data_IF_797420881309
#
_entry.id   IF_797420881309
#
_cell.length_a   1.000
_cell.length_b   1.000
_cell.length_c   1.000
_cell.angle_alpha   90.00
_cell.angle_beta   90.00
_cell.angle_gamma   90.00
#
_symmetry.space_group_name_H-M   'P 1'
#
loop_
_entity.id
_entity.type
_entity.pdbx_description
1 polymer ?
#
# COMPACT_ATOMS: atom_id res chain seq x y z
N UNK A 1 36.48 7.78 10.55
CA UNK A 1 35.36 9.18 10.33
C UNK A 1 34.51 8.58 11.64
N UNK A 2 34.54 8.71 12.16
CA UNK A 2 33.76 8.50 13.59
C UNK A 2 32.74 9.18 13.29
N UNK A 3 31.36 8.73 12.65
CA UNK A 3 29.82 9.51 12.62
C UNK A 3 29.11 9.95 14.05
N UNK A 4 28.82 11.19 14.59
CA UNK A 4 28.46 11.88 15.16
C UNK A 4 26.75 11.19 15.39
N UNK A 5 26.24 10.54 16.60
CA UNK A 5 25.09 9.80 16.33
C UNK A 5 23.94 10.77 15.64
N UNK A 6 24.12 11.96 15.96
CA UNK A 6 22.86 12.91 15.24
C UNK A 6 22.54 13.97 13.84
N UNK A 7 23.90 12.92 13.48
CA UNK A 7 24.00 12.99 11.49
C UNK A 7 22.72 12.55 11.19
N UNK A 8 21.95 13.14 9.78
CA UNK A 8 21.25 12.68 9.29
C UNK A 8 21.76 11.24 8.61
N UNK A 9 22.64 10.92 7.74
CA UNK A 9 23.08 9.56 7.80
C UNK A 9 23.14 8.63 8.84
N UNK A 10 23.32 8.94 10.18
CA UNK A 10 23.24 7.92 11.22
C UNK A 10 22.00 7.23 11.51
N UNK A 11 20.94 8.30 11.21
CA UNK A 11 19.46 7.90 11.32
C UNK A 11 18.96 7.08 10.06
N UNK A 12 19.69 7.48 8.75
CA UNK A 12 19.17 6.48 8.07
C UNK A 12 19.94 5.17 8.16
N UNK A 13 20.93 4.99 8.51
CA UNK A 13 21.75 3.37 8.72
C UNK A 13 21.23 3.21 9.59
N UNK A 14 20.86 3.53 10.58
CA UNK A 14 20.18 3.15 12.30
C UNK A 14 18.46 2.35 11.58
N UNK A 15 18.00 3.29 10.47
CA UNK A 15 16.42 2.74 10.32
C UNK A 15 16.78 1.30 9.01
N UNK A 16 17.61 1.56 8.05
CA UNK A 16 17.92 0.47 7.68
C UNK A 16 18.21 -0.98 7.97
N UNK A 17 18.92 -0.30 8.95
CA UNK A 17 19.78 -1.80 9.57
C UNK A 17 18.66 -2.22 10.80
N UNK A 18 17.68 -1.61 11.55
CA UNK A 18 16.78 -1.95 11.96
C UNK A 18 15.62 -2.42 10.77
N UNK A 19 15.28 -2.07 9.75
CA UNK A 19 14.23 -2.94 8.99
C UNK A 19 15.17 -4.25 8.43
N UNK A 20 16.21 -4.22 7.91
CA UNK A 20 17.42 -5.48 7.62
C UNK A 20 16.95 -6.75 8.43
N UNK A 21 16.83 -6.30 9.97
CA UNK A 21 16.96 -6.94 11.17
C UNK A 21 15.80 -7.32 10.89
N UNK A 22 14.75 -6.74 10.92
CA UNK A 22 13.14 -7.36 11.24
C UNK A 22 13.10 -8.03 10.07
N UNK A 23 13.27 -7.78 8.56
CA UNK A 23 12.83 -8.84 7.73
C UNK A 23 13.57 -9.87 7.91
N UNK A 24 14.69 -10.00 8.33
CA UNK A 24 15.97 -11.40 8.13
C UNK A 24 15.30 -12.06 9.77
N UNK A 25 14.87 -11.49 10.67
CA UNK A 25 14.38 -12.46 12.04
C UNK A 25 13.14 -12.55 11.91
N UNK A 26 12.24 -12.14 11.15
CA UNK A 26 11.06 -12.19 11.06
C UNK A 26 10.33 -14.08 11.08
N UNK A 27 10.84 -14.22 10.33
CA UNK A 27 10.83 -15.60 10.08
C UNK A 27 10.85 -16.58 11.49
N UNK A 28 11.84 -16.29 11.96
CA UNK A 28 12.35 -16.54 13.59
C UNK A 28 11.43 -16.31 14.50
N UNK A 29 11.02 -15.15 14.55
CA UNK A 29 10.04 -14.63 15.49
C UNK A 29 8.28 -15.72 15.22
N UNK A 30 8.13 -15.81 13.89
CA UNK A 30 7.07 -16.32 13.18
C UNK A 30 7.10 -17.64 13.67
N UNK A 31 7.83 -18.18 13.80
CA UNK A 31 8.26 -19.54 13.98
C UNK A 31 8.53 -19.90 15.51
N UNK A 32 8.82 -18.77 16.38
CA UNK A 32 9.18 -19.23 17.85
C UNK A 32 7.72 -18.90 18.54
N UNK A 33 7.21 -18.00 17.91
CA UNK A 33 5.72 -17.57 17.76
C UNK A 33 4.66 -18.95 18.09
N UNK A 34 4.89 -19.31 16.96
CA UNK A 34 3.61 -20.39 16.53
C UNK A 34 3.90 -21.77 17.58
N UNK A 35 5.40 -21.83 17.75
CA UNK A 35 5.88 -22.92 19.28
C UNK A 35 5.58 -22.54 20.28
N UNK A 36 5.81 -21.24 20.76
CA UNK A 36 5.32 -20.43 21.78
C UNK A 36 3.83 -20.86 21.82
N UNK A 37 2.98 -20.63 21.08
CA UNK A 37 1.68 -20.56 21.13
C UNK A 37 1.23 -22.16 21.47
N UNK A 38 2.11 -22.78 20.69
CA UNK A 38 1.25 -24.75 20.67
C UNK A 38 1.85 -24.62 22.20
N UNK A 39 2.52 -24.45 22.51
CA UNK A 39 3.26 -24.84 24.14
C UNK A 39 2.46 -24.58 25.10
N UNK A 40 1.64 -22.84 24.50
CA UNK A 40 0.74 -22.10 26.17
C UNK A 40 -0.83 -22.68 25.88
N UNK A 41 -0.81 -23.07 24.51
CA UNK A 41 -2.57 -23.57 23.86
C UNK A 41 -3.27 -24.70 23.76
N UNK A 42 -1.51 -25.52 23.76
CA UNK A 42 -1.87 -27.01 23.65
C UNK A 42 -2.47 -27.53 22.05
N UNK A 43 -2.88 -26.59 21.48
CA UNK A 43 -3.33 -26.13 19.87
C UNK A 43 -3.34 -25.12 18.94
N UNK A 44 -3.24 -25.31 18.02
CA UNK A 44 -2.63 -23.98 17.02
C UNK A 44 -4.37 -23.27 16.62
N UNK A 45 -5.12 -23.88 17.41
CA UNK A 45 -6.47 -23.18 16.61
C UNK A 45 -7.28 -22.72 18.27
N UNK A 46 -7.86 -21.77 18.17
CA UNK A 46 -8.67 -21.10 19.53
C UNK A 46 -9.60 -21.83 19.86
N UNK A 47 -9.83 -22.18 21.35
CA UNK A 47 -10.78 -22.56 21.77
C UNK A 47 -12.25 -21.69 21.51
N UNK A 48 -13.62 -22.70 21.29
CA UNK A 48 -14.43 -22.22 20.50
C UNK A 48 -15.21 -21.35 21.40
N UNK A 49 -14.66 -21.12 22.99
CA UNK A 49 -15.08 -19.83 23.99
C UNK A 49 -14.31 -18.68 23.32
N UNK A 50 -12.63 -18.83 23.07
CA UNK A 50 -12.23 -17.73 22.90
C UNK A 50 -12.68 -17.12 21.33
N UNK A 51 -12.92 -18.08 20.67
CA UNK A 51 -13.45 -17.71 19.15
C UNK A 51 -14.92 -16.71 19.04
N UNK A 52 -15.43 -17.19 19.97
CA UNK A 52 -16.81 -16.25 20.39
C UNK A 52 -16.56 -15.25 20.37
N UNK A 53 -15.74 -14.66 21.91
CA UNK A 53 -15.52 -13.54 22.66
C UNK A 53 -14.46 -12.77 21.67
N UNK A 54 -13.64 -13.31 20.78
CA UNK A 54 -12.92 -12.59 19.64
C UNK A 54 -13.77 -11.95 18.69
N UNK A 55 -14.89 -12.88 18.03
CA UNK A 55 -15.94 -12.88 16.99
C UNK A 55 -16.60 -10.95 17.92
N UNK A 56 -17.26 -11.46 19.09
CA UNK A 56 -17.73 -10.20 19.59
C UNK A 56 -17.08 -9.07 19.91
N UNK A 57 -15.71 -9.08 19.96
CA UNK A 57 -14.88 -7.95 20.11
C UNK A 57 -14.25 -7.10 19.06
N UNK A 58 -14.50 -8.11 18.25
CA UNK A 58 -13.95 -7.29 16.84
C UNK A 58 -15.37 -7.37 16.21
N UNK A 59 -16.79 -7.81 16.58
CA UNK A 59 -17.85 -6.75 16.21
C UNK A 59 -17.83 -5.66 16.69
N UNK A 60 -17.42 -5.40 18.09
CA UNK A 60 -17.83 -3.59 18.88
C UNK A 60 -16.70 -3.06 17.77
N UNK A 61 -15.21 -3.56 17.47
CA UNK A 61 -14.07 -3.07 17.00
C UNK A 61 -14.45 -2.31 15.71
N UNK A 62 -14.95 -3.37 15.17
CA UNK A 62 -15.82 -2.28 13.85
C UNK A 62 -16.41 -1.88 13.80
N UNK A 63 -17.58 -1.99 14.54
CA UNK A 63 -18.29 -1.02 15.25
C UNK A 63 -18.09 0.41 15.38
N UNK A 64 -17.12 0.63 16.46
CA UNK A 64 -16.32 1.82 16.60
C UNK A 64 -15.61 2.61 15.64
N UNK A 65 -13.98 1.60 15.06
CA UNK A 65 -13.83 1.86 13.86
C UNK A 65 -14.66 2.40 12.32
N UNK A 66 -15.92 1.96 12.28
CA UNK A 66 -16.56 2.81 11.12
C UNK A 66 -17.48 3.73 11.97
N UNK A 67 -17.89 4.52 12.70
CA UNK A 67 -18.52 4.90 13.85
C UNK A 67 -16.94 6.45 13.72
N UNK A 68 -16.04 6.07 13.72
CA UNK A 68 -15.09 6.86 14.01
C UNK A 68 -14.25 7.41 12.76
N UNK A 69 -14.08 6.88 11.76
CA UNK A 69 -14.17 6.89 10.28
C UNK A 69 -15.16 7.44 9.32
N UNK A 70 -16.17 7.54 9.14
CA UNK A 70 -17.60 8.78 9.26
C UNK A 70 -17.35 10.05 10.37
N UNK A 71 -17.07 9.73 11.34
CA UNK A 71 -16.82 11.67 12.22
C UNK A 71 -16.15 11.87 11.29
N UNK A 72 -14.90 11.12 11.20
CA UNK A 72 -13.45 12.07 10.41
C UNK A 72 -14.21 12.37 8.96
N UNK A 73 -14.92 11.78 8.49
CA UNK A 73 -14.69 12.16 7.14
C UNK A 73 -16.05 13.55 7.44
N UNK A 74 -17.01 13.21 7.95
CA UNK A 74 -18.11 14.37 7.78
C UNK A 74 -17.22 15.65 8.85
N UNK A 75 -16.65 15.39 9.75
CA UNK A 75 -16.04 16.72 10.48
C UNK A 75 -15.10 17.69 9.32
N UNK A 76 -14.45 16.48 8.68
CA UNK A 76 -13.58 17.47 7.87
C UNK A 76 -14.59 17.98 6.14
N UNK A 77 -15.29 17.50 5.68
CA UNK A 77 -16.15 17.66 5.36
C UNK A 77 -16.93 19.25 5.75
N UNK A 78 -17.43 18.67 6.68
CA UNK A 78 -17.94 20.36 7.23
C UNK A 78 -16.81 22.03 7.32
N UNK A 79 -15.90 21.54 7.84
CA UNK A 79 -14.95 22.03 8.20
C UNK A 79 -14.61 22.70 6.91
N UNK A 80 -14.10 21.98 5.67
CA UNK A 80 -13.70 22.22 4.51
C UNK A 80 -15.06 23.08 3.92
N UNK A 81 -16.22 22.40 3.90
CA UNK A 81 -17.03 23.18 3.22
C UNK A 81 -17.49 24.80 3.73
N UNK A 82 -17.46 24.75 4.96
CA UNK A 82 -17.42 26.34 6.01
C UNK A 82 -16.46 27.03 5.59
N UNK A 83 -14.87 26.80 5.10
CA UNK A 83 -13.70 27.40 4.72
C UNK A 83 -13.60 27.95 3.16
N UNK A 84 -14.16 26.66 2.49
CA UNK A 84 -13.85 26.69 0.92
C UNK A 84 -15.49 25.92 0.21
N UNK A 85 -16.33 26.61 0.03
CA UNK A 85 -17.90 25.83 -0.56
C UNK A 85 -17.35 25.62 -1.90
N UNK A 86 -16.93 26.01 -2.74
CA UNK A 86 -16.23 25.19 -4.01
C UNK A 86 -16.02 23.87 -4.03
N UNK A 87 -15.46 23.25 -3.12
CA UNK A 87 -14.45 22.15 -3.04
C UNK A 87 -15.62 21.25 -3.15
N UNK A 88 -17.26 21.47 -2.22
CA UNK A 88 -17.95 20.83 -2.42
C UNK A 88 -18.53 20.12 -3.72
N UNK A 89 -18.08 20.41 -4.89
CA UNK A 89 -18.05 20.15 -5.98
C UNK A 89 -17.73 18.70 -6.39
N UNK A 90 -16.62 18.48 -5.37
CA UNK A 90 -16.11 17.41 -5.56
C UNK A 90 -16.69 15.59 -5.20
N UNK A 91 -17.52 16.21 -3.91
CA UNK A 91 -18.68 15.33 -3.14
C UNK A 91 -19.42 14.34 -4.54
N UNK A 92 -20.26 15.01 -5.23
CA UNK A 92 -21.01 14.94 -5.44
C UNK A 92 -20.80 13.55 -7.23
N UNK A 93 -19.09 14.19 -7.33
CA UNK A 93 -18.65 13.40 -8.15
C UNK A 93 -18.22 12.04 -8.22
N UNK A 94 -18.03 12.22 -7.04
CA UNK A 94 -17.22 11.16 -6.41
C UNK A 94 -19.11 9.93 -6.25
N UNK A 95 -19.81 10.41 -5.37
CA UNK A 95 -21.33 9.54 -5.69
C UNK A 95 -21.96 9.31 -7.29
N UNK A 96 -21.61 10.04 -7.87
CA UNK A 96 -21.75 9.77 -9.60
C UNK A 96 -21.24 8.52 -10.38
N UNK A 97 -19.70 8.54 -9.70
CA UNK A 97 -19.00 7.78 -10.53
C UNK A 97 -19.36 6.25 -9.81
N UNK A 98 -19.29 6.02 -8.29
CA UNK A 98 -20.07 4.91 -7.60
C UNK A 98 -21.14 4.62 -8.51
N UNK A 99 -22.35 5.57 -8.35
CA UNK A 99 -22.96 5.15 -8.70
C UNK A 99 -23.32 4.69 -9.95
N UNK A 100 -22.59 4.80 -11.06
CA UNK A 100 -22.27 4.78 -12.52
C UNK A 100 -21.70 3.40 -12.33
N UNK A 101 -20.95 3.39 -11.62
CA UNK A 101 -20.33 1.26 -11.43
C UNK A 101 -21.71 0.45 -10.87
N UNK A 102 -22.56 1.12 -10.28
CA UNK A 102 -23.66 0.37 -9.56
C UNK A 102 -24.34 -0.27 -10.52
N UNK A 103 -25.02 0.72 -11.47
CA UNK A 103 -25.30 0.53 -12.83
C UNK A 103 -25.47 -0.12 -13.79
N UNK A 104 -23.77 -0.30 -14.01
CA UNK A 104 -23.38 -1.22 -14.94
C UNK A 104 -22.65 -2.43 -14.20
N UNK A 105 -22.91 -2.70 -12.75
CA UNK A 105 -22.79 -3.90 -12.40
C UNK A 105 -23.65 -5.07 -12.68
N UNK A 106 -23.13 -6.16 -12.91
CA UNK A 106 -23.49 -7.80 -13.23
C UNK A 106 -24.71 -7.96 -11.87
N UNK A 107 -24.56 -7.92 -10.92
CA UNK A 107 -25.37 -8.39 -9.61
C UNK A 107 -25.12 -7.31 -8.54
N UNK A 108 -25.93 -6.30 -8.79
CA UNK A 108 -25.91 -4.91 -7.84
C UNK A 108 -26.55 -5.66 -6.59
N UNK A 109 -27.33 -6.66 -6.23
CA UNK A 109 -27.60 -7.04 -4.92
C UNK A 109 -26.84 -7.56 -4.28
N UNK A 110 -25.44 -8.63 -4.91
CA UNK A 110 -24.21 -8.92 -3.78
C UNK A 110 -23.15 -7.77 -3.77
N UNK A 111 -22.82 -6.76 -3.75
CA UNK A 111 -22.42 -6.25 -3.53
C UNK A 111 -22.15 -5.83 -1.98
N UNK A 112 -20.86 -5.95 -2.02
CA UNK A 112 -20.36 -5.78 -0.28
C UNK A 112 -20.01 -4.31 0.06
N UNK A 113 -20.64 -3.69 0.81
CA UNK A 113 -20.35 -2.55 0.99
C UNK A 113 -19.32 -2.32 2.42
N UNK A 114 -19.48 -3.30 2.83
CA UNK A 114 -18.03 -3.24 3.98
C UNK A 114 -16.82 -2.81 3.27
N UNK A 115 -16.49 -3.40 1.90
CA UNK A 115 -15.43 -3.63 1.21
C UNK A 115 -15.30 -2.15 0.52
N UNK A 116 -16.47 -1.37 0.48
CA UNK A 116 -16.36 -0.41 -0.83
C UNK A 116 -16.57 0.94 0.33
N UNK A 117 -17.07 1.22 1.53
CA UNK A 117 -16.87 1.89 2.45
C UNK A 117 -15.52 2.33 2.50
N UNK A 118 -14.78 0.79 3.39
CA UNK A 118 -13.40 0.82 3.72
C UNK A 118 -12.39 1.39 2.55
N UNK A 119 -12.79 1.13 1.27
CA UNK A 119 -11.32 1.39 -0.03
C UNK A 119 -12.11 3.11 0.12
N UNK A 120 -13.06 3.43 0.46
CA UNK A 120 -13.18 4.95 0.37
C UNK A 120 -12.27 5.51 0.88
N UNK A 121 -12.63 5.24 2.58
CA UNK A 121 -12.60 5.95 3.71
C UNK A 121 -10.87 5.91 3.77
N UNK A 122 -10.14 4.79 3.76
CA UNK A 122 -8.93 4.27 3.55
C UNK A 122 -8.11 5.66 2.36
N UNK A 123 -8.93 6.01 1.34
CA UNK A 123 -8.49 6.74 0.09
C UNK A 123 -8.18 8.13 1.26
N UNK A 124 -9.75 8.23 1.37
CA UNK A 124 -10.03 9.36 1.98
C UNK A 124 -8.85 9.93 3.13
N UNK A 125 -8.84 9.00 4.21
CA UNK A 125 -7.65 9.27 5.43
C UNK A 125 -6.59 9.46 4.93
N UNK A 126 -5.61 8.66 3.88
CA UNK A 126 -4.65 8.64 3.05
C UNK A 126 -4.23 9.81 2.48
N UNK A 127 -5.46 10.62 1.90
CA UNK A 127 -5.44 11.92 1.34
C UNK A 127 -5.47 13.22 2.57
N UNK A 128 -6.11 12.70 3.24
CA UNK A 128 -6.31 13.46 4.67
C UNK A 128 -4.54 13.74 5.82
N UNK A 129 -4.24 12.95 5.90
CA UNK A 129 -3.19 12.67 6.38
C UNK A 129 -1.69 13.52 5.47
N UNK A 130 -1.71 12.96 4.49
CA UNK A 130 -0.56 13.87 3.20
C UNK A 130 -0.76 14.86 3.08
N UNK A 131 -2.06 15.54 2.70
CA UNK A 131 -2.81 16.79 2.64
C UNK A 131 -3.19 17.63 3.57
N UNK A 132 -3.75 17.22 4.80
CA UNK A 132 -3.89 18.20 5.58
C UNK A 132 -3.00 18.38 6.69
N UNK A 133 -2.23 17.29 6.96
CA UNK A 133 -1.48 16.83 8.56
C UNK A 133 -0.10 17.86 7.94
N UNK A 134 0.76 18.65 8.80
CA UNK A 134 1.91 18.97 8.82
C UNK A 134 2.99 17.91 8.60
N UNK A 135 2.63 16.58 9.48
CA UNK A 135 3.67 15.89 9.51
C UNK A 135 3.77 15.38 8.15
N UNK A 136 2.85 14.74 8.08
CA UNK A 136 2.27 13.90 6.44
C UNK A 136 2.69 14.72 5.23
N UNK A 137 2.62 16.00 5.29
CA UNK A 137 3.15 17.07 4.44
C UNK A 137 5.27 16.55 4.52
N UNK A 138 5.79 17.22 5.60
CA UNK A 138 7.01 16.68 5.83
C UNK A 138 7.18 15.17 5.71
N UNK A 139 6.26 14.00 5.93
CA UNK A 139 7.14 12.94 5.23
C UNK A 139 6.71 13.06 3.89
N UNK A 140 6.19 13.13 2.92
CA UNK A 140 6.21 13.03 1.60
C UNK A 140 7.17 14.37 0.88
N UNK A 141 7.54 15.19 1.56
CA UNK A 141 8.85 16.13 0.78
C UNK A 141 10.16 14.91 1.35
N UNK A 142 10.18 14.60 2.42
CA UNK A 142 11.00 13.79 2.62
C UNK A 142 10.95 12.63 1.82
N UNK A 143 10.47 12.10 1.54
CA UNK A 143 10.02 10.93 0.34
C UNK A 143 10.11 11.46 -1.00
N UNK A 144 10.23 12.62 -1.25
CA UNK A 144 10.31 13.06 -2.80
C UNK A 144 11.69 13.57 -2.99
N UNK A 145 12.36 14.12 -1.52
CA UNK A 145 13.57 14.37 -1.66
C UNK A 145 14.52 12.91 -1.75
N UNK A 146 14.32 12.20 -1.95
CA UNK A 146 15.16 10.59 -1.61
C UNK A 146 14.75 10.12 -2.90
N UNK A 147 13.34 10.59 -3.43
CA UNK A 147 13.56 10.35 -5.36
C UNK A 147 14.07 11.15 -6.25
N UNK A 148 14.02 12.60 -6.09
CA UNK A 148 15.04 13.06 -6.32
C UNK A 148 16.44 13.04 -6.54
N UNK A 149 16.64 12.53 -5.32
CA UNK A 149 18.35 11.94 -5.13
C UNK A 149 18.36 10.81 -5.99
N UNK A 150 17.74 9.66 -6.35
CA UNK A 150 16.95 8.64 -6.99
C UNK A 150 17.36 8.98 -8.61
N UNK A 151 17.07 10.49 -8.87
CA UNK A 151 17.06 10.73 -10.10
C UNK A 151 18.00 11.22 -10.61
N UNK A 152 18.72 12.19 -9.40
CA UNK A 152 20.05 12.51 -9.59
C UNK A 152 21.01 11.68 -9.95
N UNK A 153 21.14 10.69 -9.60
CA UNK A 153 22.09 9.58 -9.45
C UNK A 153 21.61 8.57 -11.12
N UNK A 154 20.60 9.08 -11.28
CA UNK A 154 20.41 8.19 -12.59
C UNK A 154 20.51 9.21 -13.91
N UNK A 155 20.68 10.80 -13.58
CA UNK A 155 21.22 10.95 -14.46
C UNK A 155 22.50 11.44 -14.89
N UNK A 156 23.46 11.04 -13.78
CA UNK A 156 24.90 11.28 -13.88
C UNK A 156 25.33 9.57 -14.26
N UNK A 157 24.39 8.49 -14.12
CA UNK A 157 24.96 7.44 -14.79
C UNK A 157 24.25 7.72 -16.84
N UNK A 158 23.20 8.55 -17.14
CA UNK A 158 23.19 9.05 -18.47
C UNK A 158 24.45 10.09 -18.98
N UNK A 159 24.26 10.79 -18.06
CA UNK A 159 26.25 11.83 -18.53
C UNK A 159 27.35 10.66 -18.86
N UNK A 160 27.29 9.96 -18.29
CA UNK A 160 28.57 8.70 -18.57
C UNK A 160 28.13 7.84 -19.31
N UNK A 161 27.18 7.57 -19.99
CA UNK A 161 26.85 6.81 -20.98
C UNK A 161 26.77 7.59 -22.77
N UNK A 162 26.25 8.63 -22.28
CA UNK A 162 26.03 8.86 -23.76
C UNK A 162 26.43 11.15 -23.70
N UNK A 163 27.30 11.25 -23.13
CA UNK A 163 27.93 12.62 -22.46
C UNK A 163 27.06 13.85 -22.10
N UNK A 164 27.52 14.52 -21.98
CA UNK A 164 26.13 16.06 -21.57
C UNK A 164 25.93 16.74 -22.56
N UNK A 165 25.38 15.98 -24.18
CA UNK A 165 24.58 16.60 -24.96
C UNK A 165 23.33 15.29 -24.74
N UNK A 166 23.18 14.72 -23.76
CA UNK A 166 22.17 13.10 -23.12
C UNK A 166 20.65 14.35 -23.07
N UNK A 167 20.72 15.76 -23.05
CA UNK A 167 19.90 16.82 -22.24
C UNK A 167 19.03 17.30 -23.83
N UNK A 168 19.69 17.20 -25.32
CA UNK A 168 19.04 17.37 -26.38
C UNK A 168 18.48 16.62 -26.43
N UNK A 169 18.23 15.63 -26.34
CA UNK A 169 17.53 14.22 -26.43
C UNK A 169 17.01 13.77 -25.76
N UNK A 170 16.34 14.59 -24.22
CA UNK A 170 15.90 14.15 -22.83
C UNK A 170 15.01 12.97 -22.88
N UNK A 171 13.70 12.68 -23.87
CA UNK A 171 13.43 11.44 -24.03
C UNK A 171 14.22 10.10 -24.21
N UNK A 172 15.09 10.03 -25.04
CA UNK A 172 15.39 9.17 -24.85
C UNK A 172 16.59 8.63 -24.36
N UNK A 173 17.82 9.58 -23.97
CA UNK A 173 19.11 9.54 -23.11
C UNK A 173 18.61 10.01 -21.47
N UNK A 174 18.00 10.38 -21.25
CA UNK A 174 17.47 10.45 -19.83
C UNK A 174 16.36 9.73 -19.19
N UNK A 175 15.07 10.11 -19.70
CA UNK A 175 14.00 9.37 -19.58
C UNK A 175 14.02 7.44 -19.32
N UNK A 176 14.20 7.11 -20.60
CA UNK A 176 14.61 5.66 -20.54
C UNK A 176 16.00 4.77 -20.23
N UNK A 177 16.98 5.81 -19.78
CA UNK A 177 17.84 5.13 -18.46
C UNK A 177 17.16 5.14 -16.93
N UNK A 178 16.32 6.23 -17.09
CA UNK A 178 15.77 6.09 -15.49
C UNK A 178 14.82 5.22 -15.12
N UNK A 179 14.33 4.38 -16.81
CA UNK A 179 13.43 3.78 -16.47
C UNK A 179 14.38 2.07 -16.37
N UNK A 180 15.35 1.98 -16.80
CA UNK A 180 16.31 1.18 -16.84
C UNK A 180 16.75 0.91 -15.45
N UNK A 181 17.24 1.90 -15.06
CA UNK A 181 18.31 2.09 -13.77
C UNK A 181 16.91 1.61 -12.47
N UNK A 182 15.45 2.67 -12.63
CA UNK A 182 14.31 2.11 -11.49
C UNK A 182 14.05 0.59 -11.95
N UNK A 183 14.43 0.13 -13.21
CA UNK A 183 13.99 -1.40 -13.42
C UNK A 183 14.89 -2.56 -12.57
N UNK A 184 16.41 -2.36 -12.59
CA UNK A 184 17.11 -2.52 -12.34
C UNK A 184 17.30 -2.52 -10.64
N UNK A 185 16.74 -1.90 -10.40
CA UNK A 185 16.98 -1.20 -8.96
C UNK A 185 15.60 -2.04 -8.18
N UNK A 186 14.70 -2.26 -8.57
CA UNK A 186 13.48 -3.03 -8.43
C UNK A 186 13.82 -4.16 -8.76
N UNK A 187 14.05 -4.92 -9.26
CA UNK A 187 14.88 -6.32 -9.46
C UNK A 187 15.57 -7.01 -8.43
N UNK A 188 16.56 -5.99 -8.03
CA UNK A 188 17.51 -6.03 -7.05
C UNK A 188 16.76 -6.11 -5.44
N UNK A 189 16.08 -5.09 -5.21
CA UNK A 189 14.95 -5.38 -4.54
C UNK A 189 13.87 -6.58 -4.28
N UNK A 190 13.43 -7.04 -5.32
CA UNK A 190 13.05 -8.00 -5.49
C UNK A 190 13.69 -9.26 -5.18
N UNK A 191 15.29 -9.64 -5.48
CA UNK A 191 16.63 -10.57 -5.18
C UNK A 191 16.25 -10.67 -3.46
N UNK A 192 16.93 -9.52 -2.87
CA UNK A 192 16.79 -9.13 -1.94
C UNK A 192 15.83 -9.29 -0.44
N UNK A 193 14.83 -9.88 -1.42
CA UNK A 193 13.21 -9.81 -0.01
C UNK A 193 12.70 -8.77 0.34
N UNK A 194 12.82 -7.44 0.11
CA UNK A 194 12.31 -6.24 0.47
C UNK A 194 11.06 -6.06 -0.10
N UNK A 195 10.91 -5.93 -1.49
CA UNK A 195 9.48 -5.99 -1.68
C UNK A 195 8.12 -7.01 -1.56
N UNK A 196 8.89 -8.29 -1.24
CA UNK A 196 7.70 -9.55 -0.54
C UNK A 196 7.73 -9.15 0.71
N UNK A 197 8.45 -8.12 1.43
CA UNK A 197 8.16 -7.76 2.53
C UNK A 197 7.06 -6.80 2.66
N UNK A 198 7.46 -6.09 1.91
CA UNK A 198 6.04 -4.49 1.76
C UNK A 198 5.16 -5.61 1.34
N UNK A 199 4.84 -6.00 0.35
CA UNK A 199 3.80 -6.36 -0.33
C UNK A 199 3.07 -7.35 0.56
N UNK A 200 3.75 -8.21 1.36
CA UNK A 200 2.91 -9.45 2.32
C UNK A 200 2.22 -8.62 3.91
N UNK A 201 3.19 -6.99 3.96
CA UNK A 201 2.98 -6.47 4.77
C UNK A 201 1.51 -5.71 4.64
N UNK A 202 1.36 -5.04 3.76
CA UNK A 202 0.32 -4.00 2.74
C UNK A 202 -0.52 -4.99 2.42
N UNK A 203 -0.63 -6.32 1.91
CA UNK A 203 -1.68 -6.77 1.79
C UNK A 203 -2.27 -7.95 2.94
N UNK A 204 -1.51 -7.40 3.87
CA UNK A 204 -2.12 -8.43 5.23
C UNK A 204 -3.08 -7.59 5.85
N UNK A 205 -2.67 -5.97 5.88
CA UNK A 205 -2.97 -5.15 6.38
C UNK A 205 -4.64 -4.63 5.14
N UNK A 206 -4.38 -4.56 4.15
CA UNK A 206 -5.59 -4.76 3.66
C UNK A 206 -6.54 -5.35 4.14
N UNK A 207 -5.92 -7.01 3.19
CA UNK A 207 -7.51 -8.11 3.85
C UNK A 207 -7.88 -7.97 5.01
N UNK A 208 -6.55 -7.48 6.37
CA UNK A 208 -7.72 -7.08 7.74
C UNK A 208 -8.68 -6.05 7.30
N UNK A 209 -8.33 -5.14 6.85
CA UNK A 209 -9.41 -3.89 6.74
C UNK A 209 -10.68 -4.25 5.91
N UNK A 210 -10.39 -4.49 4.84
CA UNK A 210 -11.36 -4.60 3.60
C UNK A 210 -12.16 -6.19 3.80
N UNK A 211 -11.63 -7.30 4.70
CA UNK A 211 -12.49 -8.30 4.62
C UNK A 211 -12.25 -9.28 3.32
N UNK A 212 -11.46 -8.74 2.66
CA UNK A 212 -11.12 -9.62 0.88
C UNK A 212 -10.59 -11.10 1.41
N UNK A 213 -10.41 -11.62 -0.03
CA UNK A 213 -10.10 -12.66 0.05
C UNK A 213 -7.96 -12.34 0.07
N UNK A 214 -7.17 -13.40 1.09
CA UNK A 214 -6.20 -13.30 0.87
C UNK A 214 -5.20 -13.20 -0.03
N UNK A 215 -5.91 -13.71 -1.23
CA UNK A 215 -5.26 -13.51 -2.43
C UNK A 215 -5.21 -12.10 -3.02
N UNK A 216 -6.43 -12.28 -3.10
CA UNK A 216 -7.06 -10.48 -3.44
C UNK A 216 -6.06 -9.66 -2.73
N UNK A 217 -6.21 -9.24 -1.77
CA UNK A 217 -5.53 -8.38 -1.56
C UNK A 217 -4.00 -8.49 -1.12
N UNK A 218 -3.36 -9.45 -1.70
CA UNK A 218 -1.92 -9.62 -1.70
C UNK A 218 -1.46 -9.35 -3.33
N UNK A 219 -2.08 -9.55 -4.48
CA UNK A 219 -2.54 -9.08 -5.46
C UNK A 219 -2.51 -7.24 -5.56
N UNK A 220 -3.76 -7.39 -5.04
CA UNK A 220 -4.04 -5.45 -5.04
C UNK A 220 -2.69 -4.69 -4.53
N UNK A 221 -1.98 -5.29 -3.62
CA UNK A 221 -0.67 -4.86 -2.90
C UNK A 221 0.14 -4.77 -3.56
N UNK A 222 0.64 -5.81 -4.48
CA UNK A 222 1.67 -6.06 -5.60
C UNK A 222 1.69 -5.11 -6.31
N UNK A 223 0.36 -4.71 -7.37
CA UNK A 223 0.16 -4.09 -8.08
C UNK A 223 0.16 -2.54 -7.75
N UNK A 224 0.29 -2.15 -6.80
CA UNK A 224 0.71 -0.91 -6.41
C UNK A 224 2.07 -0.67 -6.61
N UNK A 225 3.20 -1.85 -6.22
CA UNK A 225 4.44 -1.40 -6.38
C UNK A 225 4.91 -1.73 -7.61
N UNK A 226 4.44 -2.53 -8.39
CA UNK A 226 5.12 -3.79 -9.28
C UNK A 226 4.49 -3.07 -11.02
N UNK A 227 4.84 -2.64 -11.78
CA UNK A 227 4.51 -2.77 -13.04
C UNK A 227 3.43 -3.99 -13.17
N UNK A 228 1.78 -3.06 -13.67
CA UNK A 228 0.71 -3.98 -13.79
C UNK A 228 1.26 -5.20 -14.69
N UNK A 229 2.02 -5.50 -15.53
CA UNK A 229 1.77 -6.37 -16.14
C UNK A 229 3.12 -7.70 -15.47
N UNK A 230 4.19 -6.95 -14.67
CA UNK A 230 5.05 -8.45 -13.66
C UNK A 230 4.26 -8.55 -12.97
N UNK A 231 3.35 -7.72 -12.33
CA UNK A 231 2.56 -7.80 -10.94
C UNK A 231 1.43 -9.17 -11.61
N UNK A 232 0.83 -9.13 -12.71
CA UNK A 232 -0.50 -10.26 -13.25
C UNK A 232 0.57 -12.21 -13.48
N UNK A 233 2.03 -11.66 -13.96
CA UNK A 233 2.47 -12.82 -14.27
C UNK A 233 3.38 -13.22 -12.99
N UNK A 234 3.76 -13.04 -11.97
CA UNK A 234 4.13 -13.37 -10.42
C UNK A 234 2.93 -13.86 -9.54
N UNK A 235 2.03 -13.90 -10.31
CA UNK A 235 0.31 -14.78 -9.77
C UNK A 235 -0.23 -15.62 -10.49
N UNK A 236 0.68 -15.71 -11.78
CA UNK A 236 0.36 -16.59 -12.81
C UNK A 236 -0.34 -18.14 -12.21
N UNK A 237 0.65 -18.81 -11.18
CA UNK A 237 0.01 -20.41 -10.45
C UNK A 237 -1.77 -19.89 -9.94
N UNK A 238 -2.14 -18.71 -9.09
CA UNK A 238 -2.43 -18.44 -8.37
C UNK A 238 -4.06 -18.19 -9.16
N UNK A 239 -3.88 -17.67 -11.15
CA UNK A 239 -4.94 -17.16 -11.81
C UNK A 239 -5.77 -18.24 -11.87
N UNK A 240 -5.65 -19.76 -12.12
CA UNK A 240 -6.15 -20.73 -12.51
C UNK A 240 -7.46 -21.28 -11.25
N UNK A 241 -7.19 -20.39 -10.20
CA UNK A 241 -8.34 -21.14 -8.83
C UNK A 241 -8.93 -19.90 -8.52
N UNK A 242 -8.99 -18.57 -9.34
CA UNK A 242 -9.64 -17.60 -8.92
C UNK A 242 -11.28 -17.18 -9.77
N UNK A 243 -12.15 -17.03 -8.58
CA UNK A 243 -13.47 -16.81 -9.14
C UNK A 243 -13.31 -15.53 -10.70
N UNK A 244 -14.62 -15.68 -11.28
CA UNK A 244 -14.63 -14.34 -11.89
C UNK A 244 -14.65 -12.81 -11.66
N UNK A 245 -15.05 -12.23 -10.38
CA UNK A 245 -14.92 -11.22 -9.86
C UNK A 245 -13.36 -11.43 -8.82
N UNK A 246 -12.57 -12.37 -8.22
CA UNK A 246 -11.56 -12.24 -8.16
C UNK A 246 -10.35 -11.86 -9.14
N UNK A 247 -10.80 -12.56 -10.42
CA UNK A 247 -9.95 -11.62 -11.82
C UNK A 247 -10.58 -10.61 -12.17
N UNK A 248 -11.58 -10.61 -11.86
CA UNK A 248 -11.84 -8.88 -12.77
C UNK A 248 -10.75 -7.85 -11.80
N UNK A 249 -10.93 -8.39 -10.15
CA UNK A 249 -10.78 -7.32 -9.31
C UNK A 249 -8.93 -7.16 -9.48
N UNK A 250 -8.28 -8.33 -10.12
CA UNK A 250 -6.96 -8.53 -9.68
C UNK A 250 -6.43 -7.61 -11.48
N UNK A 251 -7.53 -7.75 -12.55
CA UNK A 251 -7.48 -6.85 -13.63
C UNK A 251 -7.65 -5.47 -13.62
N UNK A 252 -8.81 -4.82 -12.59
CA UNK A 252 -8.68 -3.58 -11.99
C UNK A 252 -7.72 -2.98 -11.60
N UNK A 253 -6.98 -4.00 -10.69
CA UNK A 253 -6.24 -3.00 -9.77
C UNK A 253 -5.35 -2.86 -10.12
N UNK A 254 -4.62 -3.43 -11.60
CA UNK A 254 -3.92 -3.25 -12.73
C UNK A 254 -3.75 -1.93 -13.19
N UNK A 255 -4.85 -1.87 -13.95
CA UNK A 255 -5.02 -0.64 -14.54
C UNK A 255 -5.13 0.84 -13.97
N UNK A 256 -5.84 0.49 -12.34
CA UNK A 256 -6.11 1.72 -11.06
C UNK A 256 -4.61 1.90 -10.54
N UNK A 257 -3.97 1.58 -10.67
CA UNK A 257 -2.15 1.37 -10.03
C UNK A 257 -1.98 2.39 -11.25
#
# INVERSE_FOLDING_TARGET
MCHRFDDEGSHRLLGCTILGVVIATRSYIRYGFNVFLEKVTGSSSLTPVWKKRENTARFFLRWLMYGACTGVMVWVIVDKAIKEPNNLRSLPGIVIIMFICLCFSTAPNKVNYHTIFWSVGLQFLLSLFILNWKTGKDAIWWLQSRIDEFFHNSEDGSKLMFGQNYKEHYMIFGAMPLLFFTNGMMTLLYYCGVMQFIVTVFGNFLNFILDASPVESMVVAAGTFMEGFTALTAFRPYLKSLTKSQLFLVITSCFSS
#
